data_IF_227001206965
#
_entry.id   IF_227001206965
#
_cell.length_a   1.000
_cell.length_b   1.000
_cell.length_c   1.000
_cell.angle_alpha   90.00
_cell.angle_beta   90.00
_cell.angle_gamma   90.00
#
_symmetry.space_group_name_H-M   'P 1'
#
loop_
_entity.id
_entity.type
_entity.pdbx_description
1 polymer ?
#
# COMPACT_ATOMS: atom_id res chain seq x y z
N UNK A 1 -15.33 20.40 20.44
CA UNK A 1 -14.54 20.72 20.88
C UNK A 1 -13.54 19.26 21.35
N UNK A 2 -11.94 18.96 21.15
CA UNK A 2 -11.02 17.96 21.58
C UNK A 2 -11.30 18.19 22.56
N UNK A 3 -11.38 16.89 23.28
CA UNK A 3 -11.62 16.41 24.72
C UNK A 3 -9.91 16.24 25.11
N UNK A 4 -9.11 16.24 25.96
CA UNK A 4 -7.60 16.10 25.87
C UNK A 4 -7.79 16.35 27.62
N UNK A 5 -7.60 15.30 28.17
CA UNK A 5 -6.82 14.85 29.09
C UNK A 5 -5.19 15.02 29.63
N UNK A 6 -5.23 15.98 30.24
CA UNK A 6 -3.64 16.62 30.06
C UNK A 6 -2.85 17.13 29.22
N UNK A 7 -4.13 17.87 28.19
CA UNK A 7 -3.46 18.87 27.41
C UNK A 7 -2.70 18.36 26.28
N UNK A 8 -2.88 17.08 26.34
CA UNK A 8 -2.45 16.23 24.94
C UNK A 8 -3.24 16.09 23.69
N UNK A 9 -3.36 16.43 23.04
CA UNK A 9 -4.34 16.93 21.81
C UNK A 9 -4.06 15.14 21.07
N UNK A 10 -5.38 14.40 20.18
CA UNK A 10 -5.19 13.55 19.82
C UNK A 10 -4.46 13.64 18.36
N UNK A 11 -4.30 14.87 17.61
CA UNK A 11 -3.64 15.37 17.15
C UNK A 11 -2.09 14.95 17.34
N UNK A 12 -1.65 15.17 18.24
CA UNK A 12 0.10 15.19 18.67
C UNK A 12 0.22 13.53 19.05
N UNK A 13 -0.96 12.97 19.44
CA UNK A 13 -0.37 10.96 19.60
C UNK A 13 -0.40 10.52 18.43
N UNK A 14 -1.00 11.15 17.24
CA UNK A 14 -0.91 10.35 15.79
C UNK A 14 0.64 10.94 15.23
N UNK A 15 0.30 11.71 15.40
CA UNK A 15 2.20 12.66 14.71
C UNK A 15 2.97 11.98 16.07
N UNK A 16 2.76 11.45 16.86
CA UNK A 16 3.89 10.63 17.58
C UNK A 16 3.86 9.31 17.20
N UNK A 17 2.88 8.77 17.03
CA UNK A 17 2.70 7.32 16.62
C UNK A 17 3.39 7.56 15.07
N UNK A 18 3.22 8.43 14.04
CA UNK A 18 3.71 8.20 13.06
C UNK A 18 5.71 8.69 12.72
N UNK A 19 5.73 9.22 13.56
CA UNK A 19 7.22 9.49 13.46
C UNK A 19 7.64 8.04 14.41
N UNK A 20 7.31 7.76 15.25
CA UNK A 20 8.07 6.88 15.88
C UNK A 20 7.74 5.09 15.31
N UNK A 21 7.01 5.20 13.96
CA UNK A 21 6.70 3.83 13.39
C UNK A 21 7.65 4.29 11.92
N UNK A 22 8.00 5.59 11.77
CA UNK A 22 8.72 5.45 10.36
C UNK A 22 7.45 5.79 9.17
N UNK A 23 6.19 6.00 9.27
CA UNK A 23 5.55 6.14 8.86
C UNK A 23 5.53 7.42 7.84
N UNK A 24 4.83 7.31 6.94
CA UNK A 24 4.69 9.17 6.11
C UNK A 24 3.19 8.72 5.89
N UNK A 25 2.75 9.96 6.28
CA UNK A 25 1.23 10.01 5.99
C UNK A 25 0.84 10.83 4.26
N UNK A 26 0.08 10.42 3.70
CA UNK A 26 -0.56 10.61 2.56
C UNK A 26 -1.57 11.75 2.07
N UNK A 27 -2.07 11.56 3.07
CA UNK A 27 -3.27 12.74 3.08
C UNK A 27 -2.63 14.25 3.04
N UNK A 28 -3.30 15.01 1.83
CA UNK A 28 -2.67 16.21 1.49
C UNK A 28 -3.87 17.63 2.28
N UNK A 29 -2.27 18.09 3.16
CA UNK A 29 -3.31 19.41 3.70
C UNK A 29 -4.39 20.02 3.16
N UNK A 30 -5.08 20.78 3.71
CA UNK A 30 -6.32 21.68 2.81
C UNK A 30 -7.30 20.47 1.89
N UNK A 31 -7.06 19.22 1.78
CA UNK A 31 -7.73 18.84 1.25
C UNK A 31 -9.26 18.57 0.85
N UNK A 32 -10.59 18.17 0.68
CA UNK A 32 -12.04 18.14 0.75
C UNK A 32 -11.92 16.83 1.89
N UNK A 33 -13.01 17.23 2.51
CA UNK A 33 -13.38 16.85 3.63
C UNK A 33 -13.78 15.11 3.64
N UNK A 34 -13.03 14.41 4.28
CA UNK A 34 -13.56 12.65 4.29
C UNK A 34 -14.46 12.23 4.71
N UNK A 35 -15.28 12.81 5.28
CA UNK A 35 -16.59 12.73 6.69
C UNK A 35 -17.60 14.36 6.73
N UNK A 36 -18.47 13.65 6.11
CA UNK A 36 -19.61 14.12 5.94
C UNK A 36 -21.10 13.62 6.43
N UNK A 37 -21.51 14.28 7.58
CA UNK A 37 -23.00 13.80 8.25
C UNK A 37 -24.04 14.92 8.86
N UNK A 38 -24.53 14.97 7.89
CA UNK A 38 -25.41 16.37 8.34
C UNK A 38 -24.61 17.93 8.14
N UNK A 39 -24.76 17.99 9.67
CA UNK A 39 -23.68 19.74 9.58
C UNK A 39 -22.50 18.97 9.95
N UNK A 40 -21.76 17.97 10.31
CA UNK A 40 -20.38 17.04 10.73
C UNK A 40 -19.60 17.43 9.60
N UNK A 41 -18.70 17.78 9.53
CA UNK A 41 -17.56 17.68 8.78
C UNK A 41 -16.43 17.74 9.06
N UNK A 42 -15.35 16.33 8.93
CA UNK A 42 -14.23 16.32 9.07
C UNK A 42 -13.22 15.54 8.01
N UNK A 43 -12.27 15.77 8.76
CA UNK A 43 -10.97 14.28 7.56
C UNK A 43 -10.43 13.27 9.00
N UNK A 44 -11.19 12.41 9.48
CA UNK A 44 -10.46 11.36 10.12
C UNK A 44 -10.65 10.22 9.99
N UNK A 45 -10.29 10.15 8.22
CA UNK A 45 -9.37 8.98 7.61
C UNK A 45 -8.11 9.66 6.95
N UNK A 46 -6.84 8.40 7.83
CA UNK A 46 -5.75 8.63 7.89
C UNK A 46 -5.14 8.06 6.34
N UNK A 47 -4.28 7.86 5.82
CA UNK A 47 -3.77 7.54 4.58
C UNK A 47 -1.80 7.65 4.88
N UNK A 48 -1.60 5.81 5.07
CA UNK A 48 -0.15 6.18 5.28
C UNK A 48 1.06 5.12 4.92
N UNK A 49 2.18 5.02 4.78
CA UNK A 49 2.72 4.46 4.36
C UNK A 49 3.87 4.23 4.91
N UNK A 50 4.66 2.72 4.59
CA UNK A 50 6.06 2.61 4.82
C UNK A 50 7.15 3.14 3.93
N UNK A 51 8.04 3.37 4.28
CA UNK A 51 8.93 4.62 2.98
C UNK A 51 8.81 5.52 2.83
N UNK A 52 9.98 6.55 2.96
CA UNK A 52 9.66 7.29 2.06
C UNK A 52 9.80 7.39 -0.02
N UNK A 53 10.23 6.05 -0.09
CA UNK A 53 9.95 5.98 -1.72
C UNK A 53 8.41 6.20 -2.21
N UNK A 54 7.81 5.02 -1.36
CA UNK A 54 6.26 5.25 -1.72
C UNK A 54 5.71 5.99 -1.53
N UNK A 55 5.84 6.92 -0.63
CA UNK A 55 5.19 7.97 -0.30
C UNK A 55 5.18 8.81 -1.73
N UNK A 56 6.53 9.05 -2.19
CA UNK A 56 6.75 10.34 -3.34
C UNK A 56 6.26 9.46 -4.61
N UNK A 57 5.95 8.07 -4.80
CA UNK A 57 5.59 7.78 -5.86
C UNK A 57 3.59 7.73 -5.57
N UNK A 58 3.24 7.67 -4.99
CA UNK A 58 1.58 7.71 -4.58
C UNK A 58 1.35 9.09 -4.84
N UNK A 59 -0.11 9.41 -4.93
CA UNK A 59 -0.83 10.56 -5.19
C UNK A 59 -2.23 10.36 -4.59
N UNK A 60 -2.71 11.16 -4.01
CA UNK A 60 -4.25 10.89 -3.11
C UNK A 60 -4.67 11.92 -3.58
N UNK A 61 -6.57 11.36 -3.59
CA UNK A 61 -7.14 12.59 -3.73
C UNK A 61 -8.38 11.77 -3.07
N UNK A 62 -9.27 13.00 -2.73
CA UNK A 62 -10.80 12.57 -2.06
C UNK A 62 -11.79 12.85 -2.87
N UNK A 63 -12.79 11.85 -3.35
CA UNK A 63 -13.44 11.53 -4.59
C UNK A 63 -14.80 11.84 -4.17
N UNK A 64 -15.27 13.42 -5.17
CA UNK A 64 -16.80 13.20 -4.80
C UNK A 64 -17.68 13.11 -5.70
N UNK A 65 -17.23 11.68 -5.72
CA UNK A 65 -18.50 10.55 -6.06
C UNK A 65 -19.82 11.02 -4.87
N UNK A 66 -21.20 11.18 -5.46
CA UNK A 66 -22.48 10.43 -4.96
C UNK A 66 -22.33 8.93 -4.49
N UNK A 67 -22.47 8.97 -2.56
CA UNK A 67 -22.54 7.64 -2.29
C UNK A 67 -23.13 7.91 -0.83
N UNK A 68 -23.92 7.20 -1.06
CA UNK A 68 -24.58 6.39 0.52
C UNK A 68 -23.95 6.69 1.89
N UNK A 69 -23.12 7.14 1.77
CA UNK A 69 -21.98 6.25 3.40
C UNK A 69 -21.83 8.22 3.60
N UNK A 70 -21.44 8.33 5.10
CA UNK A 70 -20.93 9.82 5.49
C UNK A 70 -19.44 9.77 5.22
N UNK A 71 -18.17 8.82 5.04
CA UNK A 71 -17.34 9.04 4.37
C UNK A 71 -17.47 9.06 2.92
N UNK A 72 -16.54 9.44 2.25
CA UNK A 72 -15.74 10.53 1.63
C UNK A 72 -15.13 8.75 0.49
N UNK A 73 -15.00 8.87 -0.81
CA UNK A 73 -14.00 7.54 -1.06
C UNK A 73 -12.53 8.21 -0.96
N UNK A 74 -11.73 7.34 -0.94
CA UNK A 74 -10.23 7.88 -0.80
C UNK A 74 -9.61 7.27 -2.48
N UNK A 75 -9.10 7.97 -3.44
CA UNK A 75 -7.68 7.32 -4.53
C UNK A 75 -6.85 7.56 -4.45
N UNK A 76 -6.42 6.43 -4.32
CA UNK A 76 -4.48 6.01 -3.86
C UNK A 76 -4.02 5.84 -5.48
N UNK A 77 -3.16 6.40 -5.82
CA UNK A 77 -2.41 6.22 -7.48
C UNK A 77 -0.64 5.59 -7.25
N UNK A 78 -0.24 4.94 -7.22
CA UNK A 78 1.12 4.19 -6.45
C UNK A 78 1.54 4.33 -8.21
N UNK A 79 2.34 5.03 -8.24
CA UNK A 79 3.10 5.07 -9.46
C UNK A 79 4.62 4.19 -9.53
N UNK A 80 4.29 2.76 -9.38
CA UNK A 80 5.91 1.78 -9.41
C UNK A 80 5.89 1.68 -10.84
N UNK A 81 7.28 1.96 -11.08
CA UNK A 81 7.99 1.35 -11.97
C UNK A 81 8.50 -0.40 -11.91
N UNK A 82 7.29 -0.97 -11.54
CA UNK A 82 7.44 -2.63 -11.47
C UNK A 82 7.21 -2.75 -12.45
N UNK A 83 8.94 -3.76 -13.01
CA UNK A 83 8.58 -5.04 -14.01
C UNK A 83 7.89 -5.84 -13.50
N UNK A 84 7.11 -6.17 -14.06
CA UNK A 84 6.04 -7.58 -14.49
C UNK A 84 6.85 -8.62 -14.54
N UNK A 85 7.98 -9.22 -13.74
CA UNK A 85 8.24 -10.57 -13.86
C UNK A 85 7.28 -12.05 -13.62
N UNK A 86 6.99 -12.32 -15.20
CA UNK A 86 6.32 -13.25 -14.89
C UNK A 86 7.21 -14.56 -14.71
N UNK A 87 7.33 -15.32 -13.86
CA UNK A 87 7.52 -16.49 -13.89
C UNK A 87 6.69 -17.76 -14.31
N UNK A 88 7.37 -18.60 -14.84
CA UNK A 88 6.95 -20.04 -15.44
C UNK A 88 7.04 -21.09 -14.10
N UNK A 89 5.83 -20.70 -13.18
CA UNK A 89 6.14 -22.48 -11.95
C UNK A 89 5.58 -23.80 -12.30
N UNK A 90 6.41 -24.56 -12.66
CA UNK A 90 6.13 -25.54 -12.99
C UNK A 90 6.05 -26.66 -11.48
N UNK A 91 4.71 -27.05 -11.56
CA UNK A 91 3.94 -28.30 -10.53
C UNK A 91 4.38 -29.62 -10.98
N UNK A 92 5.29 -30.14 -9.96
CA UNK A 92 5.11 -31.85 -10.36
C UNK A 92 4.20 -32.55 -9.40
N UNK A 93 3.39 -33.37 -10.29
CA UNK A 93 2.83 -34.64 -9.73
C UNK A 93 3.23 -34.91 -8.13
N UNK A 94 2.79 -35.51 -6.95
CA UNK A 94 3.33 -36.20 -6.18
C UNK A 94 4.29 -36.00 -5.42
N UNK A 95 4.96 -35.09 -5.00
CA UNK A 95 6.39 -34.90 -4.54
C UNK A 95 7.87 -34.67 -5.71
N UNK A 96 7.08 -35.02 -6.62
CA UNK A 96 8.21 -35.21 -8.00
C UNK A 96 9.29 -34.48 -8.35
N UNK A 97 9.51 -33.41 -7.05
CA UNK A 97 10.62 -32.08 -7.35
C UNK A 97 11.80 -32.61 -7.10
N UNK A 98 12.46 -33.58 -6.98
CA UNK A 98 13.72 -34.52 -6.53
C UNK A 98 13.90 -34.97 -7.54
N UNK A 99 13.23 -35.46 -8.02
CA UNK A 99 13.03 -36.16 -9.47
C UNK A 99 13.31 -35.87 -10.78
N UNK A 100 12.83 -34.60 -10.80
CA UNK A 100 12.56 -33.46 -12.01
C UNK A 100 13.63 -32.61 -11.76
N UNK A 101 14.39 -32.02 -10.14
CA UNK A 101 15.54 -31.13 -10.57
C UNK A 101 16.44 -32.35 -10.84
N UNK A 102 16.87 -33.55 -10.24
CA UNK A 102 17.23 -34.68 -11.07
C UNK A 102 18.14 -34.51 -12.14
N UNK A 103 16.85 -34.46 -12.93
CA UNK A 103 16.75 -34.61 -14.41
C UNK A 103 16.83 -33.39 -14.80
N UNK A 104 16.87 -32.26 -14.59
CA UNK A 104 16.83 -30.76 -15.11
C UNK A 104 18.07 -30.94 -14.77
N UNK A 105 19.03 -30.95 -13.61
CA UNK A 105 20.21 -30.54 -13.36
C UNK A 105 21.48 -30.99 -14.42
N UNK A 106 21.18 -32.79 -15.13
CA UNK A 106 21.87 -32.85 -15.76
C UNK A 106 21.86 -32.02 -17.30
N UNK A 107 20.64 -31.32 -17.67
CA UNK A 107 20.63 -30.68 -18.77
C UNK A 107 20.91 -29.43 -18.88
N UNK A 108 20.69 -28.58 -17.67
CA UNK A 108 20.49 -27.39 -17.34
C UNK A 108 21.57 -26.61 -18.29
N UNK A 109 22.84 -26.72 -18.69
CA UNK A 109 23.39 -25.94 -19.42
C UNK A 109 23.29 -26.27 -20.72
N UNK A 110 22.67 -26.84 -21.41
CA UNK A 110 21.93 -27.34 -22.67
C UNK A 110 20.86 -26.57 -22.87
N UNK A 111 20.35 -26.22 -21.81
CA UNK A 111 18.85 -25.34 -21.42
C UNK A 111 19.39 -24.04 -21.99
N UNK A 112 20.59 -23.47 -21.22
CA UNK A 112 20.97 -22.51 -21.01
C UNK A 112 21.64 -21.45 -22.49
N UNK A 113 22.35 -22.78 -23.22
CA UNK A 113 22.84 -22.62 -24.34
C UNK A 113 21.47 -22.17 -25.54
N UNK A 114 20.52 -22.95 -25.28
CA UNK A 114 19.64 -22.99 -26.18
C UNK A 114 18.45 -21.18 -25.80
N UNK A 115 18.37 -20.33 -24.74
CA UNK A 115 18.17 -19.86 -23.95
C UNK A 115 18.67 -18.37 -24.68
N UNK A 116 19.78 -18.21 -24.27
CA UNK A 116 20.55 -16.99 -24.98
C UNK A 116 21.52 -17.37 -25.90
#
# INVERSE_FOLDING_TARGET
MPITEGGVTQQMIIEEFLKSNHLHLLNIPDAEPTFRHGNSIGSPNLTMTLGAFLANQCTWEVLEEENHNDHQYLKIHLQTNTDTYSYLHFKTAFEGHSRFIKNVRSHVNILYTAIV
#
